data_IF_707840579901
#
_entry.id   IF_707840579901
#
_cell.length_a   1.000
_cell.length_b   1.000
_cell.length_c   1.000
_cell.angle_alpha   90.00
_cell.angle_beta   90.00
_cell.angle_gamma   90.00
#
_symmetry.space_group_name_H-M   'P 1'
#
loop_
_entity.id
_entity.type
_entity.pdbx_description
1 polymer ?
#
# COMPACT_ATOMS: atom_id res chain seq x y z
N UNK A 1 2.41 9.77 -2.09
CA UNK A 1 1.99 11.36 -2.53
C UNK A 1 3.04 11.91 -2.00
N UNK A 2 2.48 14.08 -3.30
CA UNK A 2 3.21 14.69 -2.70
C UNK A 2 3.07 15.67 -1.49
N UNK A 3 4.11 16.03 -1.15
CA UNK A 3 3.61 16.52 0.49
C UNK A 3 2.48 17.63 0.00
N UNK A 4 2.58 18.49 -1.43
CA UNK A 4 1.70 19.61 -1.80
C UNK A 4 0.50 18.86 -1.90
N UNK A 5 0.24 17.88 -2.04
CA UNK A 5 -1.33 16.65 -2.43
C UNK A 5 -1.65 16.73 -0.92
N UNK A 6 -0.94 16.10 -0.07
CA UNK A 6 -1.12 15.83 0.97
C UNK A 6 -1.54 17.02 2.21
N UNK A 7 -0.82 17.80 1.81
CA UNK A 7 -1.35 19.44 2.58
C UNK A 7 -2.73 20.06 1.88
N UNK A 8 -2.84 19.70 0.46
CA UNK A 8 -4.02 20.42 -0.16
C UNK A 8 -5.56 19.76 0.56
N UNK A 9 -4.90 18.18 0.45
CA UNK A 9 -6.19 17.28 1.58
C UNK A 9 -6.60 17.77 2.87
N UNK A 10 -5.70 18.17 3.59
CA UNK A 10 -5.68 18.62 4.89
C UNK A 10 -6.45 19.75 5.42
N UNK A 11 -6.25 20.85 4.32
CA UNK A 11 -6.89 21.74 4.30
C UNK A 11 -8.18 21.86 3.68
N UNK A 12 -8.32 21.09 2.58
CA UNK A 12 -10.38 20.30 2.81
C UNK A 12 -10.57 20.18 3.89
N UNK A 13 -10.00 18.95 4.45
CA UNK A 13 -10.98 18.29 5.49
C UNK A 13 -10.88 19.03 6.35
N UNK A 14 -9.85 20.10 7.10
CA UNK A 14 -10.55 21.26 7.96
C UNK A 14 -11.82 22.03 7.24
N UNK A 15 -11.78 22.78 6.27
CA UNK A 15 -12.56 23.40 5.30
C UNK A 15 -14.16 22.52 5.78
N UNK A 16 -14.22 20.82 5.60
CA UNK A 16 -15.30 20.29 5.82
C UNK A 16 -16.31 20.59 6.94
N UNK A 17 -15.67 21.12 8.07
CA UNK A 17 -16.28 21.62 9.70
C UNK A 17 -16.99 20.17 10.30
N UNK A 18 -16.24 19.00 9.61
CA UNK A 18 -17.22 17.87 10.34
C UNK A 18 -15.62 17.06 10.31
N UNK A 19 -15.77 15.86 10.90
CA UNK A 19 -14.87 14.74 11.18
C UNK A 19 -15.58 13.74 10.42
N UNK A 20 -14.62 12.28 10.18
CA UNK A 20 -15.32 11.51 8.83
C UNK A 20 -14.52 10.47 9.23
N UNK A 21 -14.64 8.82 8.46
CA UNK A 21 -14.81 7.87 8.72
C UNK A 21 -13.16 7.86 8.78
N UNK A 22 -12.45 8.53 8.50
CA UNK A 22 -10.59 8.46 8.28
C UNK A 22 -10.32 9.43 9.23
N UNK A 23 -10.33 10.60 9.44
CA UNK A 23 -10.07 11.40 9.95
C UNK A 23 -10.64 11.73 11.53
N UNK A 24 -10.30 12.61 12.33
CA UNK A 24 -10.51 13.18 13.45
C UNK A 24 -9.52 14.22 13.92
N UNK A 25 -10.02 15.38 14.08
CA UNK A 25 -9.73 16.13 15.23
C UNK A 25 -9.25 16.29 16.40
N UNK A 26 -8.16 16.79 16.83
CA UNK A 26 -7.67 17.20 18.20
C UNK A 26 -7.37 18.60 18.55
N UNK A 27 -7.36 19.18 19.49
CA UNK A 27 -7.01 20.68 19.86
C UNK A 27 -4.97 20.35 20.18
N UNK A 28 -4.80 19.62 20.95
CA UNK A 28 -3.55 19.77 21.00
C UNK A 28 -3.37 17.78 21.23
N UNK A 29 -2.14 17.81 21.57
CA UNK A 29 -1.53 16.11 21.83
C UNK A 29 -1.84 16.30 23.12
N UNK A 30 -2.18 14.10 22.91
CA UNK A 30 -2.59 13.52 23.93
C UNK A 30 -1.73 13.55 25.79
N UNK A 31 -2.51 14.14 26.00
CA UNK A 31 -2.12 13.66 27.43
C UNK A 31 -1.82 12.84 27.84
N UNK A 32 -2.75 12.02 27.91
CA UNK A 32 -2.97 10.27 28.01
C UNK A 32 -2.84 8.99 26.74
N UNK A 33 -1.63 8.72 27.24
CA UNK A 33 -1.14 7.77 26.09
C UNK A 33 -2.54 6.65 25.93
N UNK A 34 -3.35 5.88 26.54
CA UNK A 34 -4.53 5.34 26.05
C UNK A 34 -5.57 5.88 25.18
N UNK A 35 -5.85 7.02 25.33
CA UNK A 35 -6.65 7.99 24.60
C UNK A 35 -6.03 7.65 23.02
N UNK A 36 -4.44 8.03 22.63
CA UNK A 36 -3.43 8.33 21.72
C UNK A 36 -3.52 6.60 21.48
N UNK A 37 -3.86 5.60 22.18
CA UNK A 37 -3.69 4.51 21.70
C UNK A 37 -5.03 3.72 21.03
N UNK A 38 -5.54 3.94 21.43
CA UNK A 38 -7.13 3.91 21.21
C UNK A 38 -7.33 4.01 19.89
N UNK A 39 -7.54 6.12 19.63
CA UNK A 39 -7.84 6.34 18.28
C UNK A 39 -6.91 5.60 17.59
N UNK A 40 -5.78 5.63 17.61
CA UNK A 40 -4.63 4.72 16.50
C UNK A 40 -5.11 3.21 16.06
N UNK A 41 -5.44 2.67 17.19
CA UNK A 41 -5.91 1.26 16.92
C UNK A 41 -7.93 1.19 16.03
N UNK A 42 -8.23 2.57 16.53
CA UNK A 42 -9.85 2.78 15.94
C UNK A 42 -9.89 3.22 13.96
N UNK A 43 -8.78 4.10 14.10
CA UNK A 43 -8.09 4.63 12.78
C UNK A 43 -7.48 3.73 12.25
N UNK A 44 -7.16 2.41 12.70
CA UNK A 44 -6.07 1.84 11.63
C UNK A 44 -7.28 0.37 11.42
N UNK A 45 -8.16 0.27 11.97
CA UNK A 45 -9.48 -0.50 11.93
C UNK A 45 -10.63 0.66 11.18
N UNK A 46 -10.41 1.35 10.73
CA UNK A 46 -11.21 2.09 9.88
C UNK A 46 -11.83 1.25 8.80
N UNK A 47 -13.20 1.72 8.28
CA UNK A 47 -13.50 0.89 6.86
C UNK A 47 -13.75 1.25 5.53
N UNK A 48 -13.03 2.38 5.71
CA UNK A 48 -13.38 3.17 4.54
C UNK A 48 -12.33 2.85 3.33
N UNK A 49 -11.38 1.86 3.86
CA UNK A 49 -9.84 1.32 3.10
C UNK A 49 -8.66 2.65 2.87
N UNK A 50 -8.71 3.95 3.84
CA UNK A 50 -8.43 5.46 3.71
C UNK A 50 -7.35 5.40 4.69
N UNK A 51 -6.12 5.78 4.34
CA UNK A 51 -5.30 6.03 5.68
C UNK A 51 -6.32 6.64 6.59
N UNK A 52 -5.66 6.30 7.62
CA UNK A 52 -6.14 7.20 9.06
C UNK A 52 -5.61 8.42 9.40
N UNK A 53 -6.33 9.74 9.26
CA UNK A 53 -5.29 11.03 9.59
C UNK A 53 -6.32 11.26 11.44
N UNK A 54 -5.12 11.22 12.20
CA UNK A 54 -5.55 12.44 12.89
C UNK A 54 -4.84 13.82 13.01
N UNK A 55 -5.21 15.07 12.84
CA UNK A 55 -5.23 16.30 12.75
C UNK A 55 -4.93 17.11 13.85
N UNK A 56 -4.11 17.23 14.28
CA UNK A 56 -3.63 17.66 15.95
C UNK A 56 -3.07 19.42 15.66
N UNK A 57 -3.89 20.07 16.47
CA UNK A 57 -4.04 21.33 16.28
C UNK A 57 -5.05 21.42 15.41
N UNK A 58 -6.03 21.14 15.58
CA UNK A 58 -7.32 21.75 14.89
C UNK A 58 -8.30 21.13 16.62
N UNK A 59 -8.85 23.56 16.45
CA UNK A 59 -10.12 23.20 17.73
C UNK A 59 -11.61 22.88 16.90
N UNK A 60 -12.36 22.34 17.43
CA UNK A 60 -13.47 22.07 16.88
C UNK A 60 -14.44 23.03 17.77
N UNK A 61 -14.28 23.28 19.19
CA UNK A 61 -15.09 23.66 19.71
C UNK A 61 -15.03 25.24 19.07
N UNK A 62 -14.24 25.76 18.35
CA UNK A 62 -13.65 27.09 17.85
C UNK A 62 -13.67 27.43 16.65
N UNK A 63 -14.86 26.47 15.68
CA UNK A 63 -14.92 26.35 14.31
C UNK A 63 -13.58 25.90 13.37
N UNK A 64 -13.38 25.01 14.24
CA UNK A 64 -12.18 24.23 13.60
C UNK A 64 -10.80 25.26 13.56
N UNK A 65 -10.38 26.24 14.07
CA UNK A 65 -9.60 27.10 14.37
C UNK A 65 -8.00 26.83 14.32
N UNK A 66 -7.24 26.93 13.85
CA UNK A 66 -5.94 26.09 13.36
C UNK A 66 -5.16 26.97 15.10
N UNK A 67 -4.40 25.43 15.93
CA UNK A 67 -3.67 25.98 17.08
C UNK A 67 -2.69 25.59 16.74
N UNK A 68 -1.27 26.06 17.00
CA UNK A 68 -0.39 26.24 17.24
C UNK A 68 0.59 25.10 18.07
N UNK A 69 1.08 23.52 17.66
CA UNK A 69 1.31 22.50 18.21
C UNK A 69 3.32 23.12 18.31
N UNK A 70 3.25 23.65 17.86
CA UNK A 70 4.55 23.87 17.82
C UNK A 70 5.58 23.25 19.28
N UNK A 71 5.37 23.94 20.37
CA UNK A 71 5.80 24.32 21.61
C UNK A 71 4.52 23.50 22.51
N UNK A 72 3.74 22.50 22.05
CA UNK A 72 2.97 21.33 22.94
C UNK A 72 4.12 20.52 23.63
N UNK A 73 3.84 20.14 25.06
CA UNK A 73 4.66 19.83 26.20
C UNK A 73 4.25 18.47 26.01
N UNK A 74 3.36 17.61 25.39
CA UNK A 74 3.05 16.54 25.00
C UNK A 74 3.62 16.19 23.43
N UNK A 75 3.67 16.93 22.72
CA UNK A 75 4.32 16.37 21.26
C UNK A 75 5.14 15.46 20.79
N UNK A 76 4.65 14.15 19.85
CA UNK A 76 5.91 13.37 19.21
C UNK A 76 6.34 13.26 18.13
N UNK A 77 7.56 12.87 18.42
CA UNK A 77 7.80 12.25 16.47
C UNK A 77 7.36 11.13 16.15
N UNK A 78 7.70 10.89 15.01
CA UNK A 78 7.57 9.50 14.70
C UNK A 78 8.34 8.47 15.54
N UNK A 79 9.30 8.74 15.83
CA UNK A 79 10.26 7.62 16.69
C UNK A 79 9.64 7.20 17.80
N UNK A 80 8.90 8.47 18.46
CA UNK A 80 8.09 8.48 19.68
C UNK A 80 6.94 7.38 19.76
N UNK A 81 6.36 7.19 18.56
CA UNK A 81 5.03 6.70 17.86
C UNK A 81 5.72 5.20 18.01
N UNK A 82 6.23 5.02 16.81
CA UNK A 82 6.89 3.60 16.66
C UNK A 82 7.41 2.61 17.78
N UNK A 83 8.25 3.73 18.60
CA UNK A 83 8.53 2.90 20.47
C UNK A 83 7.36 2.84 20.91
N UNK A 84 6.43 3.53 21.22
CA UNK A 84 5.57 3.54 21.60
C UNK A 84 4.57 2.06 21.68
N UNK A 85 4.02 2.28 20.05
CA UNK A 85 3.01 0.76 19.57
C UNK A 85 4.25 -0.63 19.61
N UNK A 86 5.15 -0.23 19.67
CA UNK A 86 6.29 -2.04 19.89
C UNK A 86 6.03 -2.24 21.30
N UNK A 87 6.05 -1.31 21.64
CA UNK A 87 5.99 -2.41 23.50
C UNK A 87 4.67 -2.82 23.63
N UNK A 88 3.57 -2.51 22.92
CA UNK A 88 2.16 -2.80 23.12
C UNK A 88 2.24 -4.96 22.48
N UNK A 89 1.75 -5.77 22.93
CA UNK A 89 1.17 -7.28 23.06
C UNK A 89 -0.15 -6.78 21.82
N UNK A 90 0.29 -6.34 20.17
CA UNK A 90 -0.98 -6.98 19.50
C UNK A 90 -0.77 -8.10 19.24
N UNK A 91 -2.43 -8.68 18.76
CA UNK A 91 -2.61 -10.17 18.27
C UNK A 91 -1.10 -10.34 17.18
N UNK A 92 -1.28 -11.56 16.95
CA UNK A 92 -0.09 -11.94 15.69
C UNK A 92 1.71 -11.21 16.43
N UNK A 93 1.60 -10.34 16.46
CA UNK A 93 2.90 -9.61 16.94
C UNK A 93 2.66 -8.37 15.51
N UNK A 94 1.69 -8.39 15.17
CA UNK A 94 1.38 -7.44 13.95
C UNK A 94 0.31 -5.96 14.81
N UNK A 95 1.40 -4.63 13.90
CA UNK A 95 0.95 -3.63 15.13
C UNK A 95 1.00 -2.37 14.04
N UNK A 96 -0.10 -1.45 13.66
CA UNK A 96 -0.45 -0.47 12.97
C UNK A 96 1.04 0.30 12.44
N UNK A 97 1.12 0.53 11.50
CA UNK A 97 2.07 1.38 11.14
C UNK A 97 1.53 2.74 11.09
N UNK A 98 2.09 3.88 11.63
CA UNK A 98 1.73 5.27 12.17
C UNK A 98 3.16 6.19 12.17
N UNK A 99 2.90 6.98 11.60
CA UNK A 99 4.34 8.10 11.85
C UNK A 99 3.50 9.26 11.88
N UNK A 100 4.45 10.35 12.46
CA UNK A 100 3.95 11.84 12.30
C UNK A 100 4.17 12.83 11.02
N UNK A 101 3.19 13.51 10.90
CA UNK A 101 3.66 14.29 9.37
C UNK A 101 3.38 15.97 9.93
N UNK A 102 4.54 16.42 10.10
CA UNK A 102 3.99 18.40 10.94
C UNK A 102 3.52 18.78 9.62
N UNK A 103 2.54 19.73 9.38
CA UNK A 103 2.04 20.67 8.47
C UNK A 103 2.27 22.21 8.59
N UNK A 104 2.99 22.91 7.99
CA UNK A 104 2.55 24.40 7.92
C UNK A 104 1.34 24.99 7.78
N UNK A 105 0.94 25.91 8.35
CA UNK A 105 -0.19 26.67 7.84
C UNK A 105 0.23 28.00 8.39
N UNK A 106 0.29 29.12 7.82
CA UNK A 106 0.82 30.52 7.82
C UNK A 106 2.14 30.41 8.82
N UNK A 107 2.02 31.02 10.08
CA UNK A 107 2.67 30.59 10.88
C UNK A 107 2.55 29.70 11.89
N UNK A 108 1.70 29.16 11.85
CA UNK A 108 1.37 28.26 12.55
C UNK A 108 1.72 26.62 12.63
N UNK A 109 1.98 25.79 12.89
CA UNK A 109 2.48 24.33 13.05
C UNK A 109 0.86 23.42 13.50
N UNK A 110 0.49 22.50 12.76
CA UNK A 110 0.14 21.84 12.99
C UNK A 110 0.41 20.44 13.00
N UNK A 111 0.49 18.93 13.31
CA UNK A 111 1.21 17.68 13.27
C UNK A 111 -0.13 16.72 12.76
N UNK A 112 0.06 16.12 12.14
CA UNK A 112 -0.57 14.88 11.41
C UNK A 112 -0.05 13.74 12.12
N UNK A 113 -1.16 13.00 12.57
CA UNK A 113 -0.15 11.29 13.08
C UNK A 113 -1.68 10.75 11.52
N UNK A 114 -0.65 9.95 10.80
CA UNK A 114 -0.65 9.25 9.73
C UNK A 114 -0.75 7.49 9.97
N UNK A 115 -1.70 7.04 10.29
CA UNK A 115 -1.91 5.50 10.44
C UNK A 115 -1.98 4.96 9.24
N UNK A 116 -1.22 4.09 8.58
CA UNK A 116 -1.16 3.42 7.37
C UNK A 116 -2.53 2.44 7.11
N UNK A 117 -3.16 2.59 6.06
CA UNK A 117 -3.98 1.56 5.81
C UNK A 117 -3.55 0.38 4.94
N UNK A 118 -3.46 -0.88 5.52
CA UNK A 118 -3.33 -2.19 4.88
C UNK A 118 -4.36 -3.19 5.31
N UNK A 119 -3.98 -4.57 4.93
CA UNK A 119 -4.98 -5.77 5.23
C UNK A 119 -4.61 -6.27 6.37
N UNK A 120 -3.81 -5.95 7.63
CA UNK A 120 -3.53 -6.41 8.80
C UNK A 120 -4.26 -6.06 9.70
N UNK A 121 -5.68 -6.03 9.37
CA UNK A 121 -6.85 -5.55 9.95
C UNK A 121 -7.37 -6.80 10.49
N UNK A 122 -8.29 -6.87 11.21
CA UNK A 122 -8.49 -5.78 12.76
C UNK A 122 -6.92 -6.02 13.81
N UNK A 123 -6.73 -4.81 13.66
CA UNK A 123 -5.64 -4.86 14.97
C UNK A 123 -6.05 -4.69 16.37
N UNK A 124 -5.73 -5.26 17.18
CA UNK A 124 -6.18 -5.61 18.43
C UNK A 124 -5.54 -5.82 19.55
N UNK A 125 -5.14 -5.61 21.05
CA UNK A 125 -4.42 -6.21 22.26
C UNK A 125 -4.74 -7.48 22.64
N UNK A 126 -3.66 -8.12 23.18
CA UNK A 126 -3.51 -9.66 23.85
C UNK A 126 -3.71 -9.17 25.30
N UNK A 127 -2.58 -8.09 25.04
CA UNK A 127 -2.83 -7.67 27.09
C UNK A 127 -3.18 -6.35 27.17
N UNK A 128 -4.16 -6.28 28.15
CA UNK A 128 -4.75 -4.83 28.05
C UNK A 128 -3.54 -3.55 28.45
N UNK A 129 -3.86 -2.36 28.13
CA UNK A 129 -3.12 -1.09 28.77
C UNK A 129 -4.23 0.01 29.08
N UNK A 130 -4.23 -0.17 30.42
CA UNK A 130 -4.70 1.44 30.74
C UNK A 130 -6.21 1.71 30.51
N UNK A 131 -6.81 0.75 30.24
CA UNK A 131 -8.49 0.73 29.79
C UNK A 131 -8.85 0.62 28.50
N UNK A 132 -7.40 0.50 27.32
CA UNK A 132 -7.57 -0.33 26.20
C UNK A 132 -7.62 -1.72 26.57
N UNK A 133 -8.77 -2.90 26.32
CA UNK A 133 -8.86 -4.09 27.14
C UNK A 133 -8.53 -4.83 25.82
N UNK A 134 -7.94 -6.02 26.53
CA UNK A 134 -7.57 -6.93 25.37
C UNK A 134 -8.61 -7.68 24.86
N UNK A 135 -8.29 -8.01 23.51
CA UNK A 135 -9.29 -9.39 22.71
C UNK A 135 -10.54 -8.15 22.31
N UNK A 136 -10.90 -7.08 22.61
CA UNK A 136 -11.77 -6.19 22.16
C UNK A 136 -11.04 -5.12 20.60
N UNK A 137 -12.31 -5.54 19.71
CA UNK A 137 -11.93 -4.74 18.36
C UNK A 137 -12.36 -3.53 18.11
N UNK A 138 -11.45 -2.35 18.25
CA UNK A 138 -12.38 -0.76 17.92
C UNK A 138 -12.23 -0.92 16.85
N UNK A 139 -12.92 -0.16 16.20
CA UNK A 139 -12.95 0.50 15.05
C UNK A 139 -13.50 2.07 15.04
N UNK A 140 -13.17 3.00 13.62
CA UNK A 140 -13.50 4.29 13.69
C UNK A 140 -15.02 3.67 12.89
N UNK A 141 -16.10 4.33 13.55
CA UNK A 141 -17.21 3.88 12.14
C UNK A 141 -17.81 5.50 11.96
N UNK A 142 -18.27 6.17 10.80
CA UNK A 142 -18.55 7.79 10.88
C UNK A 142 -17.37 8.28 11.35
N UNK A 143 -18.04 8.79 11.92
CA UNK A 143 -17.20 10.27 13.20
C UNK A 143 -16.72 9.52 14.28
N UNK A 144 -17.01 7.95 14.75
CA UNK A 144 -17.16 7.82 16.38
C UNK A 144 -16.49 6.37 16.24
N UNK A 145 -15.45 6.64 17.38
CA UNK A 145 -14.69 5.34 17.54
C UNK A 145 -15.61 4.39 18.51
N UNK A 146 -15.23 3.16 18.74
CA UNK A 146 -16.06 2.84 19.11
C UNK A 146 -15.62 2.76 20.54
N UNK A 147 -16.62 2.47 21.61
CA UNK A 147 -16.05 2.45 23.20
C UNK A 147 -15.05 1.80 23.92
N UNK A 148 -14.28 2.12 24.70
CA UNK A 148 -13.20 1.52 25.23
C UNK A 148 -13.50 0.09 25.89
N UNK A 149 -14.66 0.57 26.95
CA UNK A 149 -15.59 -1.00 27.53
C UNK A 149 -16.27 -1.52 26.22
N UNK A 150 -16.03 -1.69 25.29
CA UNK A 150 -17.12 -2.47 24.52
C UNK A 150 -15.82 -2.85 23.44
N UNK A 151 -16.46 -3.50 22.55
CA UNK A 151 -15.90 -4.07 21.14
C UNK A 151 -17.16 -3.70 20.16
N UNK A 152 -16.35 -3.34 18.94
CA UNK A 152 -17.39 -3.29 17.52
C UNK A 152 -18.25 -3.89 17.26
N UNK A 153 -19.33 -3.75 16.74
CA UNK A 153 -20.29 -4.72 16.61
C UNK A 153 -19.85 -5.83 14.99
N UNK A 154 -20.39 -6.67 15.43
CA UNK A 154 -20.39 -8.12 14.89
C UNK A 154 -19.80 -7.70 13.03
N UNK A 155 -21.37 -7.30 12.44
CA UNK A 155 -21.05 -7.07 11.09
C UNK A 155 -19.74 -5.85 10.72
N UNK A 156 -19.23 -4.93 11.96
CA UNK A 156 -18.14 -4.26 11.56
C UNK A 156 -17.15 -5.06 11.78
N UNK A 157 -16.77 -6.45 12.67
CA UNK A 157 -15.87 -6.81 12.99
C UNK A 157 -15.44 -7.95 11.64
N UNK A 158 -16.56 -8.38 11.14
CA UNK A 158 -16.73 -8.85 10.01
C UNK A 158 -16.17 -8.62 8.58
N UNK A 159 -16.26 -7.31 8.62
CA UNK A 159 -16.06 -6.42 7.73
C UNK A 159 -14.06 -6.23 7.73
N UNK A 160 -13.78 -6.10 8.72
CA UNK A 160 -12.35 -6.21 9.01
C UNK A 160 -11.36 -7.68 8.57
N UNK A 161 -12.65 -8.46 9.43
CA UNK A 161 -11.87 -9.87 8.54
C UNK A 161 -12.22 -10.13 7.16
N UNK A 162 -13.49 -9.62 6.12
CA UNK A 162 -13.45 -10.05 5.41
C UNK A 162 -11.82 -8.99 4.35
N UNK A 163 -11.91 -7.49 4.73
CA UNK A 163 -10.66 -7.17 4.27
C UNK A 163 -9.24 -8.13 4.81
N UNK A 164 -8.99 -8.24 5.49
CA UNK A 164 -7.72 -9.13 5.86
C UNK A 164 -7.69 -10.37 4.88
N UNK A 165 -8.75 -11.03 4.69
CA UNK A 165 -9.20 -12.01 3.95
C UNK A 165 -8.91 -11.60 2.10
N UNK A 166 -8.93 -10.97 1.97
CA UNK A 166 -9.37 -9.95 0.52
C UNK A 166 -10.80 -10.45 0.03
N UNK A 167 -11.35 -10.86 0.75
CA UNK A 167 -13.09 -11.24 0.19
C UNK A 167 -13.84 -10.08 -0.14
N UNK A 168 -13.57 -8.95 0.44
CA UNK A 168 -14.02 -7.64 0.21
C UNK A 168 -13.44 -6.84 -1.29
N UNK A 169 -12.46 -7.45 -1.60
CA UNK A 169 -11.40 -6.78 -2.52
C UNK A 169 -11.98 -7.50 -4.29
N UNK A 170 -11.68 -6.82 -5.01
CA UNK A 170 -11.87 -7.43 -6.51
C UNK A 170 -11.84 -8.21 -6.68
N UNK A 171 -11.62 -9.00 -7.66
CA UNK A 171 -10.87 -10.53 -8.68
C UNK A 171 -9.86 -10.06 -8.59
N UNK A 172 -9.29 -8.77 -9.34
CA UNK A 172 -8.12 -8.19 -9.71
C UNK A 172 -7.36 -8.33 -8.58
N UNK A 173 -7.78 -7.30 -7.74
CA UNK A 173 -7.10 -7.59 -6.25
C UNK A 173 -6.67 -8.74 -5.51
N UNK A 174 -7.86 -9.48 -5.21
CA UNK A 174 -7.33 -10.92 -4.88
C UNK A 174 -6.15 -11.69 -6.11
N UNK A 175 -6.33 -11.61 -7.45
CA UNK A 175 -5.41 -12.29 -8.18
C UNK A 175 -4.00 -11.56 -7.72
N UNK A 176 -3.60 -10.47 -7.20
CA UNK A 176 -2.69 -9.29 -6.71
C UNK A 176 -1.96 -10.32 -5.56
N UNK A 177 -2.87 -10.17 -4.49
CA UNK A 177 -2.36 -10.78 -3.28
C UNK A 177 -2.04 -11.83 -3.36
N UNK A 178 -2.56 -13.06 -4.77
CA UNK A 178 -2.30 -14.33 -4.44
C UNK A 178 -1.05 -14.98 -5.45
N UNK A 179 -0.45 -13.71 -6.41
CA UNK A 179 0.52 -13.27 -6.56
C UNK A 179 2.14 -12.96 -5.95
N UNK A 180 1.70 -12.63 -4.91
CA UNK A 180 2.87 -12.37 -3.50
C UNK A 180 3.36 -13.48 -3.00
N UNK A 181 2.43 -15.59 -3.32
CA UNK A 181 2.89 -16.18 -2.78
C UNK A 181 2.84 -16.90 -4.65
N UNK A 182 4.39 -17.01 -4.99
CA UNK A 182 4.39 -18.04 -5.97
C UNK A 182 4.79 -19.73 -5.35
N UNK A 183 4.85 -19.89 -4.44
CA UNK A 183 4.58 -21.06 -4.49
C UNK A 183 3.44 -22.02 -3.88
N UNK A 184 2.43 -21.16 -3.75
CA UNK A 184 1.21 -21.62 -3.83
C UNK A 184 0.24 -21.32 -5.10
N UNK A 185 1.13 -21.55 -6.13
CA UNK A 185 0.89 -21.94 -7.84
C UNK A 185 1.27 -23.06 -8.63
N UNK A 186 0.44 -23.60 -9.24
CA UNK A 186 0.22 -24.91 -9.71
C UNK A 186 0.47 -24.77 -10.96
N UNK A 187 1.74 -25.29 -11.85
CA UNK A 187 1.62 -25.45 -13.08
C UNK A 187 1.09 -26.45 -13.83
N UNK A 188 0.13 -26.24 -14.74
CA UNK A 188 -1.13 -27.22 -15.39
C UNK A 188 -0.13 -27.18 -16.72
N UNK A 189 -0.49 -28.78 -17.48
CA UNK A 189 -0.21 -29.50 -18.81
C UNK A 189 -0.14 -28.44 -19.57
N UNK A 190 -1.40 -27.42 -20.29
CA UNK A 190 -1.34 -26.17 -21.11
C UNK A 190 -0.52 -25.23 -20.90
N UNK A 191 0.56 -24.96 -20.13
CA UNK A 191 1.40 -23.77 -19.70
C UNK A 191 0.73 -22.72 -18.91
N UNK A 192 -0.56 -23.39 -18.61
CA UNK A 192 -1.25 -22.07 -17.89
C UNK A 192 -0.34 -22.25 -16.32
N UNK A 193 -1.05 -21.47 -15.18
CA UNK A 193 -0.78 -21.76 -13.78
C UNK A 193 -1.76 -21.33 -12.93
N UNK A 194 -2.09 -22.19 -11.66
CA UNK A 194 -3.47 -21.80 -11.09
C UNK A 194 -3.44 -21.76 -9.91
N UNK A 195 -3.98 -20.99 -9.07
CA UNK A 195 -3.43 -20.95 -7.19
C UNK A 195 -3.78 -21.89 -7.20
N UNK A 196 -3.62 -22.61 -6.25
CA UNK A 196 -4.05 -23.76 -5.24
C UNK A 196 -5.34 -23.87 -4.49
N UNK A 197 -5.33 -23.01 -4.48
CA UNK A 197 -6.78 -22.48 -2.74
C UNK A 197 -7.93 -21.89 -3.88
N UNK A 198 -7.65 -21.45 -4.76
CA UNK A 198 -8.97 -20.97 -5.12
C UNK A 198 -8.48 -20.76 -7.15
N UNK A 199 -9.16 -22.26 -7.80
CA UNK A 199 -7.97 -22.53 -8.97
C UNK A 199 -9.16 -21.99 -9.92
N UNK A 200 -9.95 -21.23 -9.73
CA UNK A 200 -10.49 -20.61 -10.82
C UNK A 200 -9.77 -19.15 -10.97
N UNK A 201 -8.32 -18.75 -10.42
CA UNK A 201 -7.66 -17.55 -10.57
C UNK A 201 -6.24 -18.47 -11.15
N UNK A 202 -6.52 -17.74 -12.58
CA UNK A 202 -5.02 -18.60 -13.41
C UNK A 202 -4.45 -17.38 -14.23
N UNK A 203 -3.57 -17.93 -14.10
CA UNK A 203 -1.94 -17.13 -15.24
C UNK A 203 -1.47 -17.60 -15.66
N UNK A 204 -1.23 -17.21 -17.16
CA UNK A 204 -0.84 -17.26 -18.24
C UNK A 204 0.19 -16.49 -18.89
N UNK A 205 1.08 -17.35 -20.01
CA UNK A 205 1.93 -16.40 -20.49
C UNK A 205 2.09 -16.66 -21.93
N UNK A 206 1.68 -16.01 -22.89
CA UNK A 206 1.48 -15.73 -24.42
C UNK A 206 2.80 -15.64 -25.21
N UNK A 207 3.32 -15.96 -25.63
CA UNK A 207 4.40 -15.48 -26.88
C UNK A 207 3.52 -14.69 -27.48
N UNK A 208 4.20 -13.59 -27.67
CA UNK A 208 3.62 -11.97 -28.87
C UNK A 208 3.87 -12.98 -29.98
N UNK A 209 2.53 -12.92 -30.37
CA UNK A 209 2.45 -13.60 -32.36
C UNK A 209 3.00 -12.06 -33.19
N UNK A 210 3.80 -12.06 -33.78
CA UNK A 210 4.24 -11.37 -34.82
C UNK A 210 4.21 -9.92 -34.60
N UNK A 211 5.15 -9.52 -34.42
CA UNK A 211 5.84 -7.75 -34.55
C UNK A 211 6.24 -7.02 -33.82
N UNK A 212 6.67 -8.09 -32.72
CA UNK A 212 7.21 -7.39 -31.30
C UNK A 212 8.47 -7.01 -31.50
N UNK A 213 8.96 -7.08 -32.57
CA UNK A 213 11.26 -7.61 -32.78
C UNK A 213 11.58 -5.76 -31.98
N UNK A 214 10.70 -5.04 -31.72
CA UNK A 214 11.47 -3.91 -30.72
C UNK A 214 12.37 -4.10 -30.10
N UNK A 215 13.42 -3.25 -30.10
CA UNK A 215 14.36 -3.58 -28.98
C UNK A 215 14.18 -2.54 -27.80
N UNK A 216 14.45 -2.67 -26.99
CA UNK A 216 14.28 -1.99 -25.52
C UNK A 216 15.88 -2.02 -24.83
N UNK A 217 15.92 -1.03 -24.27
CA UNK A 217 18.13 -0.24 -23.84
C UNK A 217 18.22 -1.60 -22.67
N UNK A 218 17.02 -1.76 -21.98
CA UNK A 218 17.93 -3.08 -21.41
C UNK A 218 17.95 -4.05 -21.34
N UNK A 219 17.75 -4.78 -22.87
CA UNK A 219 18.06 -5.86 -22.95
C UNK A 219 19.50 -5.72 -23.72
N UNK A 220 20.30 -4.70 -23.91
CA UNK A 220 21.22 -4.72 -24.61
C UNK A 220 22.85 -4.62 -23.63
N UNK A 221 21.82 -4.84 -22.10
CA UNK A 221 22.82 -5.16 -20.71
C UNK A 221 23.19 -7.27 -20.60
N UNK A 222 21.93 -7.53 -21.31
CA UNK A 222 22.18 -8.88 -21.16
C UNK A 222 22.83 -9.50 -22.56
N UNK A 223 23.68 -10.77 -22.22
CA UNK A 223 24.44 -11.33 -23.22
C UNK A 223 23.98 -11.92 -23.89
N UNK A 224 22.61 -12.49 -24.81
CA UNK A 224 21.85 -12.40 -25.36
C UNK A 224 20.67 -11.26 -25.32
N UNK A 225 21.01 -10.61 -26.28
CA UNK A 225 20.21 -9.12 -26.03
C UNK A 225 18.86 -9.41 -27.32
N UNK A 226 18.54 -10.87 -27.69
CA UNK A 226 17.22 -10.49 -28.57
C UNK A 226 15.92 -10.76 -27.58
N UNK A 227 14.91 -9.73 -28.38
CA UNK A 227 14.05 -9.67 -27.64
C UNK A 227 12.84 -11.27 -27.68
N UNK A 228 12.22 -11.37 -27.16
CA UNK A 228 11.35 -12.10 -27.12
C UNK A 228 10.14 -11.48 -25.56
N UNK A 229 8.75 -11.04 -26.46
CA UNK A 229 7.95 -10.68 -25.93
C UNK A 229 6.97 -11.51 -25.99
N UNK A 230 6.33 -11.38 -24.64
CA UNK A 230 4.99 -12.15 -24.05
C UNK A 230 3.80 -11.19 -23.86
N UNK A 231 2.10 -11.56 -23.49
CA UNK A 231 1.36 -10.79 -23.19
C UNK A 231 1.37 -11.80 -21.82
N UNK A 232 1.01 -11.21 -20.82
CA UNK A 232 1.09 -12.08 -19.08
C UNK A 232 -0.46 -11.50 -19.02
N UNK A 233 -1.20 -12.87 -18.82
CA UNK A 233 -2.65 -12.67 -18.38
C UNK A 233 -3.37 -12.78 -17.57
N UNK A 234 -4.23 -12.45 -17.01
CA UNK A 234 -4.39 -12.34 -14.95
C UNK A 234 -6.08 -12.72 -15.73
N UNK A 235 -6.63 -14.14 -15.56
CA UNK A 235 -8.19 -14.55 -15.41
C UNK A 235 -9.04 -14.73 -13.53
N UNK A 236 -10.06 -14.87 -14.22
CA UNK A 236 -10.66 -15.11 -12.76
C UNK A 236 -12.03 -15.78 -13.56
N UNK A 237 -11.70 -17.02 -13.54
CA UNK A 237 -12.79 -18.12 -14.50
C UNK A 237 -12.27 -18.29 -15.83
N UNK A 238 -13.10 -17.77 -16.27
CA UNK A 238 -12.37 -17.27 -18.36
C UNK A 238 -12.77 -15.99 -18.48
N UNK A 239 -12.90 -15.09 -17.22
CA UNK A 239 -12.93 -13.24 -17.29
C UNK A 239 -11.38 -12.80 -17.16
N UNK A 240 -10.92 -12.66 -18.39
CA UNK A 240 -9.80 -12.02 -18.25
C UNK A 240 -9.47 -10.46 -17.21
N UNK A 241 -9.05 -10.86 -16.07
CA UNK A 241 -8.67 -9.85 -15.32
C UNK A 241 -7.85 -8.55 -15.73
N UNK A 242 -6.79 -8.89 -16.08
CA UNK A 242 -5.53 -7.78 -16.52
C UNK A 242 -4.59 -8.62 -17.68
N UNK A 243 -3.89 -7.52 -18.85
CA UNK A 243 -3.31 -7.99 -19.41
C UNK A 243 -1.91 -7.18 -19.47
N UNK A 244 -0.61 -7.77 -18.99
CA UNK A 244 0.53 -6.70 -19.12
C UNK A 244 1.79 -7.74 -20.29
N UNK A 245 2.32 -6.74 -20.85
CA UNK A 245 3.64 -6.76 -21.36
C UNK A 245 4.50 -7.59 -20.04
N UNK A 246 5.02 -9.27 -20.83
CA UNK A 246 6.00 -9.92 -20.55
C UNK A 246 7.49 -9.98 -21.37
N UNK A 247 8.44 -10.33 -20.83
CA UNK A 247 9.72 -10.55 -21.59
C UNK A 247 10.50 -11.60 -20.95
N UNK A 248 11.29 -12.28 -22.15
CA UNK A 248 12.48 -13.26 -21.39
C UNK A 248 13.63 -12.30 -21.72
N UNK A 249 14.54 -12.22 -20.87
CA UNK A 249 15.59 -11.62 -20.78
C UNK A 249 17.08 -12.75 -21.26
N UNK A 250 18.12 -12.87 -21.82
CA UNK A 250 19.54 -12.97 -21.83
C UNK A 250 19.47 -14.67 -22.49
N UNK A 251 17.73 -14.71 -22.95
CA UNK A 251 17.82 -15.45 -24.24
C UNK A 251 17.04 -16.88 -23.65
N UNK A 252 16.35 -16.29 -22.38
CA UNK A 252 15.51 -17.09 -22.11
C UNK A 252 15.89 -17.07 -20.08
N UNK A 253 16.82 -17.00 -19.66
CA UNK A 253 17.55 -17.06 -18.56
C UNK A 253 16.44 -16.64 -16.94
N UNK A 254 15.52 -15.21 -17.04
CA UNK A 254 14.80 -14.72 -16.59
C UNK A 254 13.89 -14.15 -17.67
N UNK A 255 12.42 -14.25 -16.77
CA UNK A 255 11.55 -13.94 -17.43
C UNK A 255 10.71 -12.96 -16.60
N UNK A 256 9.99 -11.82 -16.97
CA UNK A 256 9.25 -10.57 -16.22
C UNK A 256 8.00 -9.89 -16.81
N UNK A 257 7.74 -8.90 -16.34
CA UNK A 257 6.69 -8.16 -16.68
C UNK A 257 7.86 -7.16 -17.19
N UNK A 258 7.20 -6.54 -18.53
CA UNK A 258 7.62 -5.35 -18.79
C UNK A 258 7.73 -3.73 -17.56
N UNK A 259 8.80 -3.18 -17.74
CA UNK A 259 8.88 -1.66 -17.10
C UNK A 259 8.01 -0.90 -17.37
N UNK A 260 7.69 -0.11 -16.58
CA UNK A 260 7.15 1.34 -17.04
C UNK A 260 7.87 2.01 -18.05
N UNK A 261 7.56 2.88 -18.97
CA UNK A 261 8.68 3.64 -19.62
C UNK A 261 7.77 5.18 -18.66
N UNK A 262 8.97 6.47 -19.18
CA UNK A 262 8.73 7.84 -18.32
C UNK A 262 10.10 8.46 -18.98
N UNK A 263 10.11 9.30 -19.06
CA UNK A 263 11.16 10.23 -19.50
C UNK A 263 11.07 12.18 -19.21
N UNK A 264 12.05 12.99 -19.06
CA UNK A 264 12.54 13.96 -18.82
C UNK A 264 12.90 14.73 -20.02
N UNK A 265 12.07 15.69 -20.03
CA UNK A 265 11.97 16.94 -21.44
C UNK A 265 12.96 18.39 -20.80
N UNK A 266 14.48 18.45 -20.89
CA UNK A 266 15.05 19.49 -20.90
C UNK A 266 15.04 20.91 -21.59
N UNK A 267 14.01 20.45 -22.68
CA UNK A 267 13.76 21.86 -23.90
C UNK A 267 12.71 21.87 -23.85
N UNK A 268 11.74 22.99 -23.50
CA UNK A 268 10.62 23.34 -23.37
C UNK A 268 10.03 23.42 -25.25
N UNK A 269 11.19 23.04 -26.13
CA UNK A 269 10.86 23.38 -27.62
C UNK A 269 10.28 21.36 -27.72
N UNK A 270 10.86 20.36 -26.91
CA UNK A 270 11.04 18.96 -27.15
C UNK A 270 9.74 18.63 -26.51
N UNK A 271 8.61 18.91 -26.94
CA UNK A 271 7.23 18.51 -26.89
C UNK A 271 6.63 17.00 -27.10
N UNK A 272 7.42 16.61 -28.09
CA UNK A 272 6.87 15.71 -28.47
C UNK A 272 8.20 14.21 -28.50
N UNK A 273 9.01 14.48 -27.57
CA UNK A 273 10.10 13.81 -27.30
C UNK A 273 10.68 13.56 -25.72
N UNK A 274 10.98 12.86 -25.27
CA UNK A 274 12.08 12.86 -24.12
C UNK A 274 13.37 13.22 -24.60
N UNK A 275 14.07 13.88 -24.14
CA UNK A 275 15.39 13.63 -23.80
C UNK A 275 15.93 12.70 -23.22
N UNK A 276 15.63 12.29 -22.04
CA UNK A 276 15.89 11.38 -21.07
C UNK A 276 14.90 9.93 -20.82
N UNK A 277 14.67 9.07 -21.50
CA UNK A 277 13.77 8.12 -21.09
C UNK A 277 14.92 6.95 -20.01
N UNK A 278 13.38 6.50 -19.13
CA UNK A 278 14.25 5.79 -18.16
C UNK A 278 12.49 4.42 -17.96
N UNK A 279 12.96 3.27 -17.79
CA UNK A 279 12.32 2.54 -17.17
C UNK A 279 12.02 2.00 -15.83
N UNK A 280 11.07 2.03 -15.31
CA UNK A 280 10.94 1.44 -13.70
C UNK A 280 9.49 0.95 -13.56
N UNK A 281 9.66 0.15 -12.13
CA UNK A 281 8.77 -0.39 -11.63
C UNK A 281 8.14 0.64 -10.56
N UNK A 282 6.85 0.84 -10.17
CA UNK A 282 6.26 1.27 -8.75
C UNK A 282 5.99 0.09 -8.09
N UNK A 283 6.86 0.49 -6.51
CA UNK A 283 6.55 -1.17 -5.65
C UNK A 283 4.55 -0.98 -5.51
N UNK A 284 4.37 -2.38 -5.50
CA UNK A 284 2.90 -2.56 -5.35
C UNK A 284 2.35 -2.72 -6.42
N UNK A 285 2.87 -1.75 -7.66
CA UNK A 285 1.90 -1.78 -8.87
C UNK A 285 1.46 -3.40 -9.08
N UNK A 286 1.11 -3.67 -10.35
CA UNK A 286 0.58 -4.58 -10.93
C UNK A 286 2.06 -5.20 -11.73
N UNK A 287 2.08 -4.64 -12.54
CA UNK A 287 3.76 -5.03 -13.52
C UNK A 287 4.75 -5.26 -12.50
N UNK A 288 4.74 -4.78 -10.97
CA UNK A 288 6.26 -4.82 -9.85
C UNK A 288 5.51 -6.09 -9.46
N UNK A 289 4.17 -6.45 -9.00
CA UNK A 289 3.96 -7.60 -8.51
C UNK A 289 4.18 -8.79 -9.08
N UNK A 290 3.72 -8.85 -10.33
CA UNK A 290 3.87 -9.96 -11.50
C UNK A 290 5.87 -10.11 -11.82
N UNK A 291 6.56 -9.06 -11.90
CA UNK A 291 8.00 -9.20 -12.06
C UNK A 291 8.52 -9.55 -10.96
N UNK A 292 8.08 -9.64 -9.45
CA UNK A 292 8.46 -10.68 -8.35
C UNK A 292 7.85 -11.75 -8.20
N UNK A 293 6.44 -12.26 -8.79
CA UNK A 293 6.14 -13.43 -8.79
C UNK A 293 7.13 -14.26 -10.03
N UNK A 294 7.69 -14.04 -10.86
CA UNK A 294 8.26 -14.71 -11.90
C UNK A 294 10.13 -14.81 -11.06
N UNK A 295 10.47 -14.55 -9.84
CA UNK A 295 11.90 -14.06 -9.63
C UNK A 295 11.67 -16.05 -9.04
N UNK A 296 12.52 -16.72 -9.41
CA UNK A 296 12.99 -17.93 -8.85
C UNK A 296 14.24 -18.01 -7.99
N UNK A 297 14.23 -18.30 -6.66
CA UNK A 297 15.50 -17.95 -5.96
C UNK A 297 16.85 -19.43 -6.25
N UNK A 298 16.63 -19.68 -7.37
CA UNK A 298 17.35 -21.15 -7.02
C UNK A 298 18.70 -21.03 -8.47
N UNK A 299 19.08 -20.11 -9.39
CA UNK A 299 19.53 -19.79 -10.12
C UNK A 299 20.58 -18.96 -10.37
N UNK A 300 21.62 -18.83 -10.58
CA UNK A 300 23.12 -17.79 -10.14
C UNK A 300 22.56 -17.11 -12.06
N UNK A 301 22.14 -17.92 -12.82
CA UNK A 301 22.33 -17.16 -14.22
C UNK A 301 20.79 -16.84 -14.29
N UNK A 302 19.60 -16.78 -13.55
CA UNK A 302 18.70 -15.91 -13.58
C UNK A 302 18.86 -14.10 -12.59
N UNK A 303 19.56 -14.77 -11.60
CA UNK A 303 20.11 -13.35 -10.67
C UNK A 303 21.22 -12.36 -11.46
N UNK A 304 21.54 -12.56 -12.27
CA UNK A 304 22.57 -12.12 -13.68
C UNK A 304 22.07 -11.23 -14.59
N UNK A 305 20.88 -12.11 -14.88
CA UNK A 305 19.93 -11.31 -15.92
C UNK A 305 19.34 -10.38 -15.11
N UNK A 306 18.70 -10.77 -14.19
CA UNK A 306 18.24 -10.10 -13.52
C UNK A 306 18.57 -8.74 -12.97
N UNK A 307 20.04 -9.03 -12.06
CA UNK A 307 20.35 -7.59 -12.17
C UNK A 307 20.87 -6.75 -13.02
N UNK A 308 21.52 -7.26 -14.13
CA UNK A 308 21.61 -6.57 -15.23
C UNK A 308 20.40 -5.51 -15.75
N UNK A 309 19.22 -6.04 -15.49
CA UNK A 309 18.04 -5.47 -15.76
C UNK A 309 17.33 -4.85 -15.01
N UNK A 310 17.68 -4.38 -13.62
CA UNK A 310 17.36 -3.48 -12.65
C UNK A 310 18.90 -2.43 -12.67
N UNK A 311 19.87 -2.77 -13.09
CA UNK A 311 20.94 -2.06 -13.34
C UNK A 311 20.39 -0.47 -14.37
N UNK A 312 19.54 -0.94 -15.01
CA UNK A 312 19.09 0.26 -16.15
C UNK A 312 18.63 1.40 -16.21
#
# INVERSE_FOLDING_TARGET
MDVLSFRTEIRRLIELRQEGEYWDFKKEWYQNKSDLLHDIICMANNLSNHDGLIIVGVDEETDYTICDVANDPNRKKTQDIVAFLREKKFAGGIRPTAYVQPLTFGKKIIDVIVIRNDRNTPYYLTDQYQGVFANNIYARIMDTNTPKNASADINVIEKLWKKRFGIDATALDRALLFLQKPYDWVDSDDGKKFYKYAPEFTLEDIQAEGGKDGYEFYLFNQCDSRPRWYDINIYYHQTLLYSLGGATLDGGRCFTSTPRTDGISLYKESYHHWDISYKYFIKGSIEYTVHLFYITDDMDEELTARQRFLEC
#
